data_IF_358698125566
#
_entry.id   IF_358698125566
#
_cell.length_a   1.000
_cell.length_b   1.000
_cell.length_c   1.000
_cell.angle_alpha   90.00
_cell.angle_beta   90.00
_cell.angle_gamma   90.00
#
_symmetry.space_group_name_H-M   'P 1'
#
loop_
_entity.id
_entity.type
_entity.pdbx_description
1 polymer ?
#
# COMPACT_ATOMS: atom_id res chain seq x y z
N UNK A 1 -10.93 8.51 -11.11
CA UNK A 1 -10.39 7.47 -9.71
C UNK A 1 -9.19 7.95 -8.99
N UNK A 2 -9.17 7.81 -7.60
CA UNK A 2 -8.09 8.51 -7.27
C UNK A 2 -7.45 7.56 -6.10
N UNK A 3 -6.15 7.00 -5.93
CA UNK A 3 -5.42 6.49 -5.03
C UNK A 3 -4.19 7.04 -4.62
N UNK A 4 -4.31 7.38 -3.34
CA UNK A 4 -3.20 8.35 -2.08
C UNK A 4 -2.13 7.45 -1.70
N UNK A 5 -1.18 7.80 -1.43
CA UNK A 5 0.17 6.99 -0.61
C UNK A 5 0.93 8.50 -0.18
N UNK A 6 1.00 8.03 1.08
CA UNK A 6 1.83 9.08 2.28
C UNK A 6 2.57 8.37 3.17
N UNK A 7 3.45 9.29 3.65
CA UNK A 7 4.96 8.04 4.69
C UNK A 7 3.92 7.61 5.62
N UNK A 8 3.48 8.66 7.06
CA UNK A 8 2.59 8.49 7.40
C UNK A 8 0.80 7.30 7.67
N UNK A 9 1.29 7.08 6.62
CA UNK A 9 -0.20 6.32 6.09
C UNK A 9 -0.48 5.16 7.05
N UNK A 10 -1.78 5.03 7.68
CA UNK A 10 -2.30 3.73 8.98
C UNK A 10 -3.70 3.74 8.24
N UNK A 11 -3.72 2.57 8.42
CA UNK A 11 -5.83 1.95 8.45
C UNK A 11 -5.72 2.21 9.86
N UNK A 12 -7.52 3.16 9.77
CA UNK A 12 -8.05 2.86 11.51
C UNK A 12 -8.47 1.41 11.69
N UNK A 13 -8.67 1.46 13.07
CA UNK A 13 -8.90 -0.08 13.23
C UNK A 13 -7.78 -1.19 13.70
N UNK A 14 -6.52 -0.43 13.43
CA UNK A 14 -5.54 -1.23 13.16
C UNK A 14 -4.66 -1.37 14.04
N UNK A 15 -3.39 -2.38 15.06
CA UNK A 15 -2.72 -1.69 15.71
C UNK A 15 -1.50 -1.24 15.21
N UNK A 16 -1.14 0.34 16.14
CA UNK A 16 -0.18 0.92 15.34
C UNK A 16 1.41 0.23 14.94
N UNK A 17 1.21 -0.90 15.20
CA UNK A 17 2.14 -2.24 14.67
C UNK A 17 1.85 -3.05 13.52
N UNK A 18 0.62 -2.67 13.35
CA UNK A 18 0.18 -3.26 12.02
C UNK A 18 0.68 -3.39 10.77
N UNK A 19 1.77 -4.33 10.14
CA UNK A 19 2.74 -4.38 8.58
C UNK A 19 1.57 -3.95 7.57
N UNK A 20 0.16 -3.91 7.68
CA UNK A 20 -0.66 -3.53 6.24
C UNK A 20 -0.76 -2.02 6.50
N UNK A 21 -0.43 -1.30 7.82
CA UNK A 21 -0.26 0.22 7.36
C UNK A 21 0.85 0.40 5.85
N UNK A 22 2.05 -0.55 5.82
CA UNK A 22 3.03 -0.37 4.63
C UNK A 22 2.08 0.02 3.36
N UNK A 23 1.16 -0.95 3.28
CA UNK A 23 0.74 -0.91 1.84
C UNK A 23 0.31 0.60 1.14
N UNK A 24 0.01 1.40 1.78
CA UNK A 24 -0.34 2.88 1.40
C UNK A 24 1.20 3.86 1.98
N UNK A 25 2.06 3.08 2.07
CA UNK A 25 3.47 4.25 2.47
C UNK A 25 4.26 4.67 1.27
N UNK A 26 4.69 5.42 1.19
CA UNK A 26 5.56 6.41 0.14
C UNK A 26 6.61 7.00 1.06
N UNK A 27 7.70 6.90 0.09
CA UNK A 27 8.72 7.61 0.71
C UNK A 27 8.29 9.80 0.84
N UNK A 28 7.14 10.04 0.06
CA UNK A 28 6.59 11.29 -0.43
C UNK A 28 5.37 10.88 -0.76
N UNK A 29 4.79 12.19 -0.24
CA UNK A 29 3.02 12.20 -0.37
C UNK A 29 3.05 12.25 -1.98
N UNK A 30 2.05 11.01 -2.66
CA UNK A 30 1.67 11.02 -3.98
C UNK A 30 0.32 10.53 -4.28
N UNK A 31 -0.18 11.68 -5.09
CA UNK A 31 -1.60 11.35 -5.57
C UNK A 31 -1.99 10.59 -7.19
N UNK A 32 -2.06 9.17 -7.27
CA UNK A 32 -1.99 9.09 -8.50
C UNK A 32 -3.68 9.00 -9.35
N UNK A 33 -3.69 9.89 -10.04
CA UNK A 33 -4.73 10.19 -11.07
C UNK A 33 -5.27 8.79 -12.04
N UNK A 34 -6.07 8.00 -11.39
CA UNK A 34 -6.18 6.55 -12.78
C UNK A 34 -7.76 7.00 -13.24
N UNK A 35 -6.98 6.75 -14.78
CA UNK A 35 -8.05 6.75 -15.46
C UNK A 35 -9.30 5.91 -15.39
N UNK A 36 -10.27 6.09 -14.86
CA UNK A 36 -11.33 5.29 -14.27
C UNK A 36 -12.07 4.41 -15.23
N UNK A 37 -11.97 4.79 -16.94
CA UNK A 37 -12.82 3.78 -17.64
C UNK A 37 -12.05 2.27 -17.85
N UNK A 38 -11.05 2.51 -17.71
CA UNK A 38 -9.69 1.40 -17.43
C UNK A 38 -9.64 0.46 -16.64
N UNK A 39 -9.73 1.08 -15.56
CA UNK A 39 -9.75 0.47 -14.03
C UNK A 39 -11.41 -0.23 -14.42
N UNK A 40 -12.26 0.27 -14.43
CA UNK A 40 -13.56 -0.86 -14.09
C UNK A 40 -13.25 -1.87 -15.40
N UNK A 41 -13.04 -1.44 -16.53
CA UNK A 41 -12.71 -2.79 -17.39
C UNK A 41 -11.38 -3.93 -16.85
N UNK A 42 -10.70 -3.63 -16.10
CA UNK A 42 -9.98 -4.15 -15.65
C UNK A 42 -10.86 -5.42 -14.20
N UNK A 43 -11.15 -4.66 -13.37
CA UNK A 43 -11.76 -4.97 -12.37
C UNK A 43 -13.17 -5.82 -13.11
N UNK A 44 -13.60 -5.44 -14.20
CA UNK A 44 -15.06 -6.57 -15.02
C UNK A 44 -14.30 -7.92 -15.10
N UNK A 45 -13.11 -7.69 -15.85
CA UNK A 45 -12.20 -8.98 -16.02
C UNK A 45 -11.40 -9.57 -14.74
N UNK A 46 -11.97 -9.14 -13.88
CA UNK A 46 -11.78 -10.41 -12.47
C UNK A 46 -10.03 -9.58 -11.93
N UNK A 47 -9.73 -9.26 -12.30
CA UNK A 47 -8.24 -9.31 -12.32
C UNK A 47 -7.65 -8.39 -11.68
N UNK A 48 -8.68 -7.94 -10.88
CA UNK A 48 -7.94 -7.13 -9.82
C UNK A 48 -8.65 -7.79 -8.19
N UNK A 49 -9.01 -8.82 -8.56
CA UNK A 49 -9.74 -10.08 -7.85
C UNK A 49 -8.30 -10.30 -6.80
N UNK A 50 -8.42 -10.26 -5.14
CA UNK A 50 -7.88 -10.58 -4.30
C UNK A 50 -6.16 -9.97 -4.56
N UNK A 51 -6.16 -8.80 -5.01
CA UNK A 51 -5.23 -8.10 -4.98
C UNK A 51 -4.78 -7.15 -3.03
N UNK A 52 -6.48 -7.14 -2.47
CA UNK A 52 -6.21 -6.35 -0.88
C UNK A 52 -5.48 -7.32 -0.29
N UNK A 53 -6.40 -9.00 -0.10
CA UNK A 53 -5.86 -10.16 0.61
C UNK A 53 -4.42 -10.72 0.19
N UNK A 54 -3.80 -10.62 -0.87
CA UNK A 54 -2.46 -10.80 -1.62
C UNK A 54 -1.41 -9.87 -0.55
N UNK A 55 -1.45 -8.99 -0.69
CA UNK A 55 -0.99 -7.44 -0.53
C UNK A 55 -1.14 -7.76 1.59
N UNK A 56 -2.37 -7.96 1.92
CA UNK A 56 -2.24 -8.08 3.12
C UNK A 56 -1.66 -9.50 4.00
N UNK A 57 -2.11 -10.73 3.25
CA UNK A 57 -0.92 -11.94 3.04
C UNK A 57 0.64 -11.73 3.34
N UNK A 58 0.89 -10.96 2.01
CA UNK A 58 2.41 -10.63 2.08
C UNK A 58 3.23 -9.99 2.57
N UNK A 59 2.45 -8.76 3.13
CA UNK A 59 2.88 -7.76 4.25
C UNK A 59 3.00 -8.17 5.60
N UNK A 60 2.03 -9.33 6.67
CA UNK A 60 1.80 -9.94 7.13
C UNK A 60 2.90 -11.31 6.92
N UNK A 61 3.39 -11.48 5.75
CA UNK A 61 4.46 -12.76 5.75
C UNK A 61 6.59 -12.12 6.25
N UNK A 62 6.16 -10.83 5.22
CA UNK A 62 7.75 -10.14 5.73
C UNK A 62 7.37 -9.17 7.29
N UNK A 63 6.52 -9.06 7.46
CA UNK A 63 6.54 -8.92 8.79
C UNK A 63 7.14 -7.09 8.69
N UNK A 64 6.97 -6.36 10.24
CA UNK A 64 6.76 -5.62 10.54
C UNK A 64 8.25 -5.10 10.64
N UNK A 65 9.23 -5.56 11.39
CA UNK A 65 10.68 -5.42 11.51
C UNK A 65 11.11 -5.11 10.37
N UNK A 66 10.99 -5.86 9.23
CA UNK A 66 11.90 -5.73 7.88
C UNK A 66 11.29 -4.59 7.06
N UNK A 67 10.27 -4.65 7.75
CA UNK A 67 9.25 -3.25 6.31
C UNK A 67 9.97 -1.84 7.21
N UNK A 68 10.15 -2.23 8.17
CA UNK A 68 10.54 -0.28 8.98
C UNK A 68 12.03 -0.28 8.69
N UNK A 69 12.76 -1.34 8.64
CA UNK A 69 14.10 -1.54 7.89
C UNK A 69 14.01 -1.08 6.64
N UNK A 70 13.70 -1.37 5.73
CA UNK A 70 13.70 -1.06 4.66
C UNK A 70 13.01 -0.14 4.16
N UNK A 71 11.77 0.35 4.66
CA UNK A 71 11.23 1.71 4.44
C UNK A 71 12.05 2.76 5.24
N UNK A 72 12.58 2.89 6.51
CA UNK A 72 13.91 3.83 7.03
C UNK A 72 14.98 3.86 6.11
N UNK A 73 15.50 2.82 5.36
CA UNK A 73 16.53 2.81 4.56
C UNK A 73 16.48 3.66 3.29
N UNK A 74 14.91 3.43 2.48
CA UNK A 74 14.62 4.51 1.54
C UNK A 74 14.65 6.36 2.02
N UNK A 75 14.17 6.00 2.72
CA UNK A 75 13.79 7.56 3.59
C UNK A 75 14.89 8.05 3.83
N UNK A 76 16.37 7.84 3.99
CA UNK A 76 17.52 7.87 4.16
C UNK A 76 18.41 7.96 2.59
N UNK A 77 17.86 7.79 1.75
CA UNK A 77 18.88 8.07 0.23
C UNK A 77 18.90 9.23 0.01
N UNK A 78 17.63 10.22 0.43
CA UNK A 78 18.00 11.32 -0.01
C UNK A 78 19.23 12.18 0.50
#
# INVERSE_FOLDING_TARGET
MVACFHPGHTFAGLPPDDPLHYEKRSPYPVINLLRAPSVDEYIAQGKTQGIADNNERRLRQVGRALLKETFEAILAMD
#
